data_IF_702384267824
#
_entry.id   IF_702384267824
#
_cell.length_a   1.000
_cell.length_b   1.000
_cell.length_c   1.000
_cell.angle_alpha   90.00
_cell.angle_beta   90.00
_cell.angle_gamma   90.00
#
_symmetry.space_group_name_H-M   'P 1'
#
loop_
_entity.id
_entity.type
_entity.pdbx_description
1 polymer ?
#
# COMPACT_ATOMS: atom_id res chain seq x y z
N UNK A 1 -9.71 -21.18 -13.77
CA UNK A 1 -9.25 -20.04 -13.70
C UNK A 1 -9.55 -18.66 -14.18
N UNK A 2 -10.27 -19.15 -14.86
CA UNK A 2 -11.22 -18.10 -15.80
C UNK A 2 -10.68 -17.13 -15.64
N UNK A 3 -12.19 -16.81 -14.59
CA UNK A 3 -12.05 -15.49 -12.94
C UNK A 3 -11.24 -14.80 -12.93
N UNK A 4 -9.67 -15.03 -12.45
CA UNK A 4 -8.83 -14.85 -12.19
C UNK A 4 -8.15 -14.10 -13.26
N UNK A 5 -8.08 -14.30 -14.56
CA UNK A 5 -7.75 -14.26 -15.90
C UNK A 5 -8.27 -13.23 -16.38
N UNK A 6 -9.84 -12.87 -16.42
CA UNK A 6 -10.68 -12.19 -16.23
C UNK A 6 -10.49 -10.89 -15.72
N UNK A 7 -10.58 -11.26 -14.25
CA UNK A 7 -10.01 -10.03 -13.26
C UNK A 7 -8.60 -9.45 -13.75
N UNK A 8 -7.43 -10.03 -14.05
CA UNK A 8 -6.21 -9.61 -14.06
C UNK A 8 -6.21 -8.83 -15.68
N UNK A 9 -7.12 -9.42 -16.62
CA UNK A 9 -7.05 -8.35 -17.71
C UNK A 9 -8.29 -7.26 -17.89
N UNK A 10 -9.11 -6.76 -16.94
CA UNK A 10 -9.74 -5.58 -16.00
C UNK A 10 -8.52 -4.81 -15.48
N UNK A 11 -7.78 -5.80 -14.81
CA UNK A 11 -6.81 -4.67 -13.84
C UNK A 11 -5.85 -3.99 -15.13
N UNK A 12 -5.17 -4.89 -16.24
CA UNK A 12 -4.68 -4.08 -17.22
C UNK A 12 -4.72 -3.50 -18.11
N UNK A 13 -6.25 -3.33 -18.80
CA UNK A 13 -6.82 -2.84 -20.12
C UNK A 13 -7.67 -1.90 -19.65
N UNK A 14 -8.57 -1.89 -18.46
CA UNK A 14 -9.33 -1.23 -17.68
C UNK A 14 -8.56 -0.02 -16.82
N UNK A 15 -7.67 -0.34 -15.85
CA UNK A 15 -7.08 0.33 -14.79
C UNK A 15 -6.02 0.65 -14.86
N UNK A 16 -5.50 0.60 -16.15
CA UNK A 16 -4.21 0.41 -16.39
C UNK A 16 -2.72 0.44 -15.93
N UNK A 17 -3.14 -0.64 -14.88
CA UNK A 17 -1.83 -1.57 -14.66
C UNK A 17 -1.01 -2.22 -15.03
N UNK A 18 0.28 -2.16 -15.23
CA UNK A 18 1.64 -3.27 -16.21
C UNK A 18 1.76 -4.78 -15.99
N UNK A 19 0.88 -5.28 -14.39
CA UNK A 19 0.94 -6.15 -13.30
C UNK A 19 -0.02 -6.05 -12.28
N UNK A 20 0.06 -7.50 -12.25
CA UNK A 20 -1.14 -7.66 -11.18
C UNK A 20 -0.35 -8.61 -9.84
N UNK A 21 -0.73 -8.74 -8.60
CA UNK A 21 -0.63 -9.05 -7.25
C UNK A 21 -1.09 -10.01 -7.13
N UNK A 22 -0.71 -11.42 -6.67
CA UNK A 22 -1.70 -12.47 -5.59
C UNK A 22 -1.15 -13.04 -4.69
N UNK A 23 -1.90 -13.34 -3.65
CA UNK A 23 -1.34 -13.86 -2.35
C UNK A 23 -1.33 -15.24 -2.76
N UNK A 24 -0.76 -15.82 -1.17
CA UNK A 24 -0.61 -17.39 -0.80
C UNK A 24 -0.14 -18.16 -1.89
N UNK A 25 0.72 -19.26 -1.43
CA UNK A 25 1.08 -20.22 -2.02
C UNK A 25 -0.36 -21.38 -2.82
N UNK A 26 0.07 -22.62 -2.90
CA UNK A 26 -1.52 -23.45 -2.86
C UNK A 26 -1.72 -23.34 -4.12
N UNK A 27 -2.82 -23.44 -3.77
CA UNK A 27 -4.30 -22.92 -5.10
C UNK A 27 -3.92 -21.62 -6.23
N UNK A 28 -3.43 -20.50 -4.77
CA UNK A 28 -2.92 -19.32 -5.59
C UNK A 28 -2.26 -19.68 -6.79
N UNK A 29 -0.97 -20.91 -6.87
CA UNK A 29 -0.22 -21.42 -8.03
C UNK A 29 -0.56 -21.48 -9.18
N UNK A 30 -1.71 -22.58 -9.35
CA UNK A 30 -2.38 -22.42 -10.50
C UNK A 30 -2.72 -21.26 -11.22
N UNK A 31 -3.48 -20.22 -10.32
CA UNK A 31 -3.86 -19.00 -10.58
C UNK A 31 -2.62 -18.28 -11.61
N UNK A 32 -1.83 -18.12 -10.63
CA UNK A 32 -1.06 -17.29 -10.97
C UNK A 32 -0.51 -18.16 -12.74
N UNK A 33 0.13 -18.82 -12.71
CA UNK A 33 0.62 -19.65 -13.96
C UNK A 33 -0.03 -19.50 -15.26
N UNK A 34 -1.87 -19.65 -14.49
CA UNK A 34 -2.94 -19.20 -15.83
C UNK A 34 -2.88 -17.70 -16.54
N UNK A 35 -2.64 -17.06 -15.38
CA UNK A 35 -2.46 -15.29 -15.79
C UNK A 35 -1.34 -15.10 -16.14
N UNK A 36 -0.42 -15.78 -16.28
CA UNK A 36 1.35 -15.61 -17.12
C UNK A 36 1.04 -16.08 -18.04
N UNK A 37 0.76 -17.46 -18.28
CA UNK A 37 0.44 -17.95 -19.71
C UNK A 37 -0.35 -17.37 -20.18
N UNK A 38 -1.25 -16.66 -19.87
CA UNK A 38 -2.32 -15.37 -20.68
C UNK A 38 -1.47 -13.91 -21.30
N UNK A 39 -0.08 -13.72 -20.97
CA UNK A 39 0.56 -13.27 -21.09
C UNK A 39 0.35 -11.82 -20.14
N UNK A 40 0.02 -11.82 -19.04
CA UNK A 40 0.04 -10.87 -17.83
C UNK A 40 1.06 -10.97 -16.78
N UNK A 41 1.46 -10.03 -16.48
CA UNK A 41 2.78 -10.57 -15.53
C UNK A 41 1.97 -10.03 -14.06
N UNK A 42 2.57 -11.39 -13.95
CA UNK A 42 2.16 -11.76 -12.28
C UNK A 42 3.29 -11.50 -10.57
N UNK A 43 3.02 -10.72 -9.73
CA UNK A 43 3.81 -10.77 -8.81
C UNK A 43 3.36 -11.43 -7.52
N UNK A 44 3.76 -12.37 -7.13
CA UNK A 44 3.33 -13.53 -6.32
C UNK A 44 3.56 -12.35 -4.63
N UNK A 45 3.01 -13.40 -3.69
CA UNK A 45 3.10 -13.06 -2.25
C UNK A 45 2.84 -14.14 -1.41
N UNK A 46 4.25 -13.91 -0.28
CA UNK A 46 4.26 -15.48 1.04
C UNK A 46 4.38 -14.49 1.65
N UNK A 47 4.43 -15.41 2.68
CA UNK A 47 4.39 -14.65 4.34
C UNK A 47 3.06 -14.60 4.66
N UNK A 48 2.82 -13.36 5.51
CA UNK A 48 1.65 -12.74 5.95
C UNK A 48 0.65 -12.53 4.83
N UNK A 49 -0.07 -13.13 4.77
CA UNK A 49 -1.18 -12.92 3.58
C UNK A 49 -2.45 -11.85 4.04
N UNK A 50 -2.80 -10.90 3.81
CA UNK A 50 -3.42 -9.89 4.49
C UNK A 50 -5.03 -10.45 4.40
N UNK A 51 -5.59 -10.79 3.16
CA UNK A 51 -6.53 -11.08 2.60
C UNK A 51 -7.02 -12.28 3.53
N UNK A 52 -6.04 -13.31 4.37
CA UNK A 52 -6.64 -14.39 5.16
C UNK A 52 -6.09 -14.36 6.56
N UNK A 53 -5.81 -13.26 7.19
CA UNK A 53 -5.41 -12.86 8.05
C UNK A 53 -6.32 -13.59 9.40
N UNK A 54 -7.70 -13.56 8.92
CA UNK A 54 -8.39 -14.51 9.86
C UNK A 54 -7.99 -15.93 9.94
N UNK A 55 -7.68 -16.70 8.71
CA UNK A 55 -7.36 -17.65 8.56
C UNK A 55 -5.87 -18.07 9.59
N UNK A 56 -5.19 -17.39 9.27
CA UNK A 56 -3.84 -17.13 9.67
C UNK A 56 -3.39 -17.24 11.37
N UNK A 57 -4.77 -16.62 11.84
CA UNK A 57 -4.83 -16.16 13.26
C UNK A 57 -4.60 -14.39 13.35
N UNK A 58 -4.95 -13.92 12.56
CA UNK A 58 -4.76 -12.39 12.80
C UNK A 58 -3.19 -12.22 12.33
N UNK A 59 -2.87 -10.51 12.15
CA UNK A 59 -1.51 -9.98 11.41
C UNK A 59 -0.72 -10.63 12.45
N UNK A 60 -0.02 -11.37 12.12
CA UNK A 60 1.11 -12.61 12.65
C UNK A 60 1.93 -12.53 12.31
N UNK A 61 3.61 -12.53 12.29
CA UNK A 61 4.73 -12.97 11.92
C UNK A 61 4.25 -14.40 11.05
N UNK A 62 4.83 -15.11 9.98
CA UNK A 62 4.86 -16.43 9.58
C UNK A 62 6.30 -16.79 9.55
N UNK A 63 6.80 -17.78 8.99
CA UNK A 63 7.68 -18.77 9.09
C UNK A 63 8.71 -19.06 10.73
N UNK A 64 7.47 -18.49 11.87
CA UNK A 64 8.32 -18.65 13.29
C UNK A 64 8.65 -20.04 13.73
N UNK A 65 8.28 -21.12 12.89
CA UNK A 65 8.49 -22.34 13.07
C UNK A 65 9.03 -22.89 12.04
N UNK A 66 10.32 -24.11 11.98
CA UNK A 66 10.60 -24.96 10.83
C UNK A 66 9.64 -25.32 9.80
N UNK A 67 8.77 -25.77 10.52
CA UNK A 67 7.24 -26.40 9.60
C UNK A 67 7.05 -25.25 8.36
N UNK A 68 6.56 -23.63 9.11
CA UNK A 68 6.02 -22.23 8.66
C UNK A 68 6.76 -22.15 7.73
N UNK A 69 8.42 -21.81 8.27
CA UNK A 69 9.71 -21.35 7.18
C UNK A 69 9.87 -22.61 5.90
N UNK A 70 9.61 -23.44 6.30
CA UNK A 70 9.37 -24.45 4.93
C UNK A 70 8.39 -24.15 4.07
N UNK A 71 7.03 -24.42 4.58
CA UNK A 71 5.82 -24.17 3.71
C UNK A 71 6.13 -22.48 3.07
N UNK A 72 7.00 -21.47 3.57
CA UNK A 72 6.62 -20.24 2.63
C UNK A 72 7.73 -20.13 1.76
N UNK A 73 9.21 -20.84 1.91
CA UNK A 73 10.23 -21.31 1.16
C UNK A 73 9.93 -22.34 0.12
N UNK A 74 8.63 -23.04 0.22
CA UNK A 74 8.03 -23.82 -1.14
C UNK A 74 7.07 -23.33 -1.87
N UNK A 75 6.16 -22.49 -0.82
CA UNK A 75 5.00 -21.77 -1.82
C UNK A 75 6.00 -20.29 -2.58
N UNK A 76 6.89 -20.05 -2.21
CA UNK A 76 8.20 -19.08 -3.12
C UNK A 76 8.65 -19.98 -4.19
N UNK A 77 9.06 -20.49 -3.86
CA UNK A 77 9.31 -21.40 -5.25
C UNK A 77 8.02 -22.26 -6.41
N UNK A 78 7.28 -22.56 -5.57
CA UNK A 78 5.99 -22.81 -6.52
C UNK A 78 5.92 -21.47 -6.96
N UNK A 79 5.55 -20.52 -6.40
CA UNK A 79 5.01 -19.30 -7.64
C UNK A 79 6.34 -18.77 -8.29
N UNK A 80 7.12 -18.55 -8.21
CA UNK A 80 8.30 -18.30 -8.73
C UNK A 80 8.57 -19.39 -10.25
N UNK A 81 8.53 -20.78 -10.12
CA UNK A 81 8.34 -21.97 -11.21
C UNK A 81 6.55 -21.82 -11.69
N UNK A 82 5.87 -20.94 -11.22
CA UNK A 82 4.14 -20.60 -12.41
C UNK A 82 4.90 -19.23 -12.92
N UNK A 83 5.72 -18.96 -13.27
CA UNK A 83 6.58 -17.51 -13.69
C UNK A 83 6.03 -16.33 -13.31
N UNK A 84 6.39 -16.31 -11.76
CA UNK A 84 5.62 -15.09 -11.19
C UNK A 84 7.48 -13.81 -11.47
N UNK A 85 7.05 -13.21 -12.03
CA UNK A 85 8.62 -12.45 -12.06
C UNK A 85 9.22 -11.87 -11.20
N UNK A 86 8.74 -11.24 -10.11
CA UNK A 86 8.96 -11.05 -8.57
C UNK A 86 7.82 -11.54 -7.70
N UNK A 87 8.27 -11.45 -6.45
CA UNK A 87 7.97 -12.08 -5.21
C UNK A 87 7.47 -10.73 -4.01
N UNK A 88 6.84 -11.08 -3.20
CA UNK A 88 6.39 -9.57 -2.23
C UNK A 88 6.83 -10.94 -0.74
N UNK A 89 7.75 -10.35 0.01
CA UNK A 89 7.71 -11.43 1.43
C UNK A 89 7.03 -10.55 2.66
N UNK A 90 6.41 -10.81 3.23
CA UNK A 90 5.61 -10.33 4.13
C UNK A 90 5.77 -10.36 5.68
N UNK A 91 6.07 -9.66 6.38
CA UNK A 91 6.41 -10.34 8.21
C UNK A 91 6.97 -11.57 8.19
N UNK A 92 7.84 -12.16 7.70
CA UNK A 92 8.79 -13.04 7.53
C UNK A 92 10.37 -12.79 8.76
N UNK A 93 10.35 -13.81 9.06
CA UNK A 93 11.71 -13.16 10.34
C UNK A 93 13.02 -13.43 9.69
N UNK A 94 13.62 -12.05 9.15
CA UNK A 94 14.84 -11.77 8.48
C UNK A 94 15.56 -13.04 8.42
N UNK A 95 16.51 -13.81 9.22
CA UNK A 95 17.03 -15.07 8.37
C UNK A 95 16.20 -16.00 7.50
N UNK A 96 14.61 -16.14 7.99
CA UNK A 96 13.76 -17.42 6.84
C UNK A 96 13.90 -16.51 5.47
N UNK A 97 13.82 -15.04 5.53
CA UNK A 97 13.57 -14.80 3.90
C UNK A 97 15.14 -14.51 3.86
N UNK A 98 16.32 -14.21 4.33
CA UNK A 98 17.74 -14.37 3.78
C UNK A 98 18.31 -15.76 3.56
N UNK A 99 17.38 -16.60 3.70
CA UNK A 99 17.58 -17.96 3.39
C UNK A 99 16.72 -18.25 2.05
N UNK A 100 16.00 -18.09 1.77
CA UNK A 100 14.96 -18.35 1.00
C UNK A 100 15.37 -17.54 -0.28
N UNK A 101 15.15 -15.87 -0.50
CA UNK A 101 15.76 -15.10 -1.00
C UNK A 101 17.08 -15.93 -2.16
N UNK A 102 18.20 -16.31 -1.28
CA UNK A 102 19.27 -17.31 -2.08
C UNK A 102 19.09 -18.59 -3.17
N UNK A 103 17.53 -18.61 -2.89
CA UNK A 103 17.35 -19.46 -3.61
C UNK A 103 16.03 -19.19 -5.02
N UNK A 104 16.11 -18.14 -4.66
CA UNK A 104 15.54 -17.48 -5.99
C UNK A 104 15.81 -16.64 -7.12
N UNK A 105 15.45 -16.64 -8.40
CA UNK A 105 16.06 -15.99 -9.34
C UNK A 105 15.52 -14.70 -9.56
N UNK A 106 14.46 -15.02 -9.13
CA UNK A 106 13.60 -13.47 -9.09
C UNK A 106 13.54 -12.50 -8.37
N UNK A 107 13.56 -11.16 -8.31
CA UNK A 107 13.43 -10.17 -7.47
C UNK A 107 12.47 -10.55 -6.40
N UNK A 108 12.63 -9.83 -5.47
CA UNK A 108 12.14 -10.20 -4.16
C UNK A 108 12.11 -8.79 -3.15
N UNK A 109 11.06 -8.35 -3.13
CA UNK A 109 10.35 -7.53 -2.02
C UNK A 109 10.40 -7.57 -0.72
N UNK A 110 10.51 -7.17 0.05
CA UNK A 110 10.28 -7.23 1.51
C UNK A 110 9.37 -5.99 2.26
N UNK A 111 8.39 -6.52 3.11
CA UNK A 111 7.67 -5.67 4.41
C UNK A 111 8.04 -6.62 5.71
N UNK A 112 8.56 -5.82 6.33
CA UNK A 112 9.25 -6.49 7.32
C UNK A 112 9.34 -7.87 7.14
N UNK A 113 10.52 -8.00 6.32
CA UNK A 113 11.22 -8.98 5.69
C UNK A 113 12.86 -9.17 6.30
N UNK A 114 13.09 -8.02 6.70
CA UNK A 114 14.26 -7.75 6.83
C UNK A 114 15.09 -7.23 5.43
N UNK A 115 16.60 -6.68 5.80
CA UNK A 115 16.61 -6.55 5.04
C UNK A 115 17.74 -6.98 3.26
N UNK A 116 17.78 -8.42 3.66
CA UNK A 116 18.54 -9.36 2.78
C UNK A 116 17.64 -9.28 1.14
N UNK A 117 16.63 -8.76 1.50
CA UNK A 117 15.29 -8.52 -0.17
C UNK A 117 15.86 -7.75 -1.15
N UNK A 118 15.95 -7.81 -1.71
CA UNK A 118 16.51 -6.97 -3.20
C UNK A 118 15.88 -5.74 -3.46
N UNK A 119 14.31 -5.37 -2.74
CA UNK A 119 13.89 -4.06 -2.53
C UNK A 119 12.76 -4.34 -1.03
N UNK A 120 12.11 -3.41 -0.89
CA UNK A 120 11.44 -2.81 0.13
C UNK A 120 10.12 -2.74 -0.04
N UNK A 121 8.98 -2.50 0.39
CA UNK A 121 7.96 -1.63 0.52
C UNK A 121 7.27 -1.63 1.56
N UNK A 122 6.84 0.45 1.41
CA UNK A 122 5.85 -0.03 2.86
C UNK A 122 4.59 1.08 2.48
N UNK A 123 3.36 0.56 3.90
CA UNK A 123 2.12 1.50 2.67
C UNK A 123 2.53 2.98 3.29
N UNK A 124 2.42 3.95 2.54
CA UNK A 124 2.73 5.32 2.36
C UNK A 124 1.67 5.84 3.04
N UNK A 125 0.64 5.73 3.89
CA UNK A 125 0.39 6.22 5.32
C UNK A 125 1.27 5.63 6.43
N UNK A 126 1.37 4.37 6.58
CA UNK A 126 2.32 4.58 7.39
C UNK A 126 3.54 4.94 7.40
N UNK A 127 4.11 4.83 6.19
CA UNK A 127 5.46 5.67 5.63
C UNK A 127 5.16 7.19 6.36
N UNK A 128 4.24 8.16 6.21
CA UNK A 128 4.29 9.58 6.46
C UNK A 128 3.33 9.85 7.65
N UNK A 129 2.87 8.42 8.56
CA UNK A 129 2.15 8.50 9.81
C UNK A 129 1.03 9.74 9.88
N UNK A 130 0.09 9.14 8.21
CA UNK A 130 -0.82 9.83 8.26
C UNK A 130 -2.28 10.03 9.14
N UNK A 131 -2.53 8.66 9.92
CA UNK A 131 -3.62 7.88 10.69
C UNK A 131 -3.26 7.68 11.84
N UNK A 132 -4.23 7.54 12.59
CA UNK A 132 -4.06 7.45 13.98
C UNK A 132 -3.67 5.95 14.55
N UNK A 133 -2.89 5.86 15.02
CA UNK A 133 -2.39 4.90 15.76
C UNK A 133 -1.18 4.00 16.08
N UNK A 134 -0.63 2.86 16.13
CA UNK A 134 0.39 2.04 16.48
C UNK A 134 0.74 1.94 14.92
N UNK A 135 1.46 2.37 14.27
CA UNK A 135 2.02 1.39 12.52
C UNK A 135 2.76 -0.33 12.69
N UNK A 136 2.65 -0.92 12.00
CA UNK A 136 3.23 -1.84 12.49
C UNK A 136 4.63 -2.17 12.81
N UNK A 137 4.82 -3.07 13.15
CA UNK A 137 6.23 -2.71 14.15
C UNK A 137 7.51 -3.20 13.03
N UNK A 138 7.29 -3.05 11.97
CA UNK A 138 8.07 -3.31 10.56
C UNK A 138 8.23 -1.95 9.71
N UNK A 139 6.95 -1.07 10.15
CA UNK A 139 6.82 -0.02 9.54
C UNK A 139 7.47 1.32 10.63
N UNK A 140 8.64 2.17 9.61
CA UNK A 140 9.15 3.07 10.45
C UNK A 140 8.70 4.36 10.07
N UNK A 141 7.84 5.60 10.47
CA UNK A 141 7.53 6.89 10.31
C UNK A 141 8.88 7.34 10.22
N UNK A 142 8.82 7.92 8.81
CA UNK A 142 9.76 8.94 8.46
C UNK A 142 9.11 11.11 8.46
N UNK A 143 7.84 10.29 8.50
CA UNK A 143 7.12 11.64 9.27
C UNK A 143 5.61 11.83 9.93
N UNK A 144 5.75 12.88 10.60
CA UNK A 144 4.05 12.51 11.44
C UNK A 144 3.04 13.68 10.61
N UNK A 145 2.72 13.62 9.76
CA UNK A 145 2.27 14.54 9.07
C UNK A 145 0.61 14.73 9.29
N UNK A 146 0.19 13.91 10.14
CA UNK A 146 -1.34 14.03 10.81
C UNK A 146 -1.18 14.85 11.62
N UNK A 147 0.09 14.82 12.68
CA UNK A 147 0.09 16.36 13.62
C UNK A 147 -0.38 17.52 12.69
N UNK A 148 0.83 17.81 12.06
CA UNK A 148 0.61 18.93 10.72
C UNK A 148 -0.52 19.42 10.14
N UNK A 149 -1.20 18.26 9.70
CA UNK A 149 -2.86 18.30 8.95
C UNK A 149 -3.52 18.71 10.47
N UNK A 150 -3.69 17.93 11.35
CA UNK A 150 -4.50 18.74 12.80
C UNK A 150 -4.30 20.11 13.31
N UNK A 151 -3.03 20.21 13.27
CA UNK A 151 -2.85 21.90 13.46
C UNK A 151 -3.02 22.77 12.59
N UNK A 152 -3.05 22.12 11.16
CA UNK A 152 -3.46 23.71 10.60
C UNK A 152 -5.19 23.54 10.51
N UNK A 153 -5.62 22.37 11.08
CA UNK A 153 -6.86 22.32 10.21
C UNK A 153 -7.49 23.48 11.55
N UNK A 154 -6.82 23.08 12.98
CA UNK A 154 -7.57 23.36 13.88
C UNK A 154 -7.40 25.22 14.03
N UNK A 155 -6.14 25.17 13.28
CA UNK A 155 -5.55 27.09 13.28
C UNK A 155 -7.06 27.76 12.35
N UNK A 156 -6.88 27.22 11.09
CA UNK A 156 -7.53 27.64 10.14
C UNK A 156 -9.36 27.72 10.64
N UNK A 157 -9.61 26.61 11.40
CA UNK A 157 -10.80 26.90 12.14
C UNK A 157 -10.94 27.34 13.75
N UNK A 158 -9.61 28.18 13.97
CA UNK A 158 -9.58 29.22 14.91
C UNK A 158 -9.75 30.35 14.15
N UNK A 159 -9.32 30.58 13.57
CA UNK A 159 -9.16 32.34 12.47
C UNK A 159 -10.86 32.57 12.03
N UNK A 160 -11.07 31.36 11.36
CA UNK A 160 -12.53 31.41 10.65
C UNK A 160 -13.60 31.82 12.06
N UNK A 161 -12.99 31.34 13.21
CA UNK A 161 -14.34 31.49 14.43
C UNK A 161 -13.87 32.79 15.15
N UNK A 162 -12.57 33.69 14.93
CA UNK A 162 -12.28 34.88 15.60
C UNK A 162 -12.57 36.18 14.72
N UNK A 163 -12.87 35.37 13.42
CA UNK A 163 -12.89 36.60 12.00
C UNK A 163 -11.44 37.06 11.40
N UNK A 164 -10.69 36.06 12.34
CA UNK A 164 -9.02 36.62 11.87
C UNK A 164 -8.73 36.46 10.32
N UNK A 165 -9.76 35.40 9.63
CA UNK A 165 -9.64 34.58 8.34
C UNK A 165 -11.28 35.35 7.82
N UNK A 166 -11.34 35.27 6.70
CA UNK A 166 -10.37 36.09 5.91
C UNK A 166 -10.14 37.32 6.12
N UNK A 167 -8.65 37.92 6.16
CA UNK A 167 -8.31 39.21 6.22
C UNK A 167 -8.34 40.12 5.02
N UNK A 168 -8.02 41.19 4.95
CA UNK A 168 -7.48 41.90 3.47
C UNK A 168 -7.19 41.47 2.33
N UNK A 169 -5.89 40.71 2.37
CA UNK A 169 -4.94 39.94 1.37
C UNK A 169 -5.47 38.59 1.31
N UNK A 170 -6.73 38.23 1.56
CA UNK A 170 -7.62 37.10 1.37
C UNK A 170 -8.77 37.73 0.47
N UNK A 171 -9.08 39.09 0.32
CA UNK A 171 -10.67 39.52 -0.03
C UNK A 171 -10.06 40.11 -1.28
N UNK A 172 -11.35 40.45 -2.15
CA UNK A 172 -11.17 41.11 -3.07
C UNK A 172 -12.04 42.56 -2.62
N UNK A 173 -11.60 43.67 -3.41
CA UNK A 173 -11.94 45.12 -3.19
C UNK A 173 -12.91 45.47 -4.15
N UNK A 174 -14.21 46.21 -4.40
CA UNK A 174 -15.07 47.01 -5.12
C UNK A 174 -14.74 48.38 -4.82
N UNK A 175 -14.56 49.16 -6.25
CA UNK A 175 -14.64 50.93 -6.34
C UNK A 175 -15.77 51.16 -5.65
N UNK A 176 -15.18 52.29 -4.82
CA UNK A 176 -16.30 52.60 -3.74
C UNK A 176 -17.69 53.18 -4.47
N UNK A 177 -17.17 53.76 -6.10
CA UNK A 177 -18.22 54.35 -6.81
C UNK A 177 -19.36 52.58 -7.40
N UNK A 178 -18.87 51.99 -8.03
CA UNK A 178 -19.56 51.14 -8.54
C UNK A 178 -20.72 50.36 -7.03
N UNK A 179 -19.92 50.40 -5.54
CA UNK A 179 -20.27 49.86 -4.72
C UNK A 179 -21.65 50.43 -4.25
N UNK A 180 -21.13 51.55 -4.45
CA UNK A 180 -22.46 52.81 -4.09
C UNK A 180 -23.51 52.55 -5.16
N UNK A 181 -23.62 52.66 -6.53
CA UNK A 181 -24.15 52.62 -7.23
C UNK A 181 -25.45 51.10 -7.57
N UNK A 182 -24.45 49.44 -7.06
CA UNK A 182 -24.78 48.59 -6.35
C UNK A 182 -26.12 48.95 -5.42
N UNK A 183 -25.78 49.47 -4.05
CA UNK A 183 -26.65 49.46 -3.17
C UNK A 183 -27.70 50.79 -3.29
N UNK A 184 -27.64 51.38 -4.54
CA UNK A 184 -28.64 52.70 -4.94
C UNK A 184 -29.38 51.28 -5.65
N UNK A 185 -29.41 50.31 -6.09
CA UNK A 185 -30.28 49.56 -7.06
C UNK A 185 -30.70 48.33 -6.03
N UNK A 186 -30.24 48.16 -4.72
CA UNK A 186 -31.17 47.27 -3.73
C UNK A 186 -32.37 48.33 -3.26
N UNK A 187 -32.54 49.57 -3.24
CA UNK A 187 -33.22 49.73 -2.35
C UNK A 187 -34.86 50.28 -3.77
#
# INVERSE_FOLDING_TARGET
DEQAIATAQRFVKEAGCDAVKLERGGTSVQRARAIVESGIPVMGHVGLTPQTATALGGYRAQGRTASRALQVAEDALALEEAGCFSLVFEAIPAAVAETVVKRLEVPVIGIGAGPATDGQVLVFHDLLGIYDGHAPRFAKHYADLRSLMVAGVAEYAAEVRSGAFPGPEHSYSIDERELAEFRAGLN
#
